data_IF_227209118609
#
_entry.id   IF_227209118609
#
_cell.length_a   1.000
_cell.length_b   1.000
_cell.length_c   1.000
_cell.angle_alpha   90.00
_cell.angle_beta   90.00
_cell.angle_gamma   90.00
#
_symmetry.space_group_name_H-M   'P 1'
#
loop_
_entity.id
_entity.type
_entity.pdbx_description
1 polymer ?
#
# COMPACT_ATOMS: atom_id res chain seq x y z
N UNK A 1 6.19 -14.51 -21.13
CA UNK A 1 6.22 -15.42 -19.72
C UNK A 1 7.07 -15.27 -18.63
N UNK A 2 8.29 -14.73 -19.09
CA UNK A 2 9.33 -14.53 -17.95
C UNK A 2 9.22 -12.47 -17.27
N UNK A 3 8.33 -11.97 -17.76
CA UNK A 3 7.99 -10.78 -17.02
C UNK A 3 7.49 -11.73 -15.72
N UNK A 4 6.37 -12.10 -16.20
CA UNK A 4 5.19 -12.34 -15.20
C UNK A 4 6.06 -13.44 -14.15
N UNK A 5 6.93 -14.18 -14.31
CA UNK A 5 7.65 -14.61 -13.31
C UNK A 5 8.51 -13.47 -12.85
N UNK A 6 9.45 -12.58 -13.14
CA UNK A 6 9.95 -12.21 -12.21
C UNK A 6 9.09 -10.87 -11.41
N UNK A 7 8.13 -10.90 -11.74
CA UNK A 7 6.77 -10.13 -11.52
C UNK A 7 6.38 -10.65 -9.98
N UNK A 8 6.29 -11.77 -9.79
CA UNK A 8 5.34 -12.72 -8.88
C UNK A 8 6.34 -13.35 -8.18
N UNK A 9 7.92 -13.64 -8.24
CA UNK A 9 9.04 -13.95 -8.16
C UNK A 9 9.55 -13.46 -6.71
N UNK A 10 9.24 -13.93 -5.49
CA UNK A 10 9.84 -13.83 -4.08
C UNK A 10 9.99 -14.26 -2.98
N UNK A 11 11.16 -14.26 -2.52
CA UNK A 11 11.78 -15.13 -1.63
C UNK A 11 12.85 -14.52 -1.00
N UNK A 12 12.76 -14.06 0.52
CA UNK A 12 13.69 -13.66 1.25
C UNK A 12 14.79 -14.70 2.23
N UNK A 13 14.79 -15.95 1.37
CA UNK A 13 16.25 -16.82 1.31
C UNK A 13 15.85 -17.66 2.28
N UNK A 14 15.36 -17.53 3.77
CA UNK A 14 14.89 -18.05 4.76
C UNK A 14 13.50 -17.75 5.25
N UNK A 15 13.20 -18.97 5.98
CA UNK A 15 11.82 -19.41 6.64
C UNK A 15 11.98 -17.99 7.88
N UNK A 16 12.73 -17.51 8.69
CA UNK A 16 12.69 -16.31 9.48
C UNK A 16 12.28 -15.42 8.69
N UNK A 17 12.73 -14.78 7.92
CA UNK A 17 12.91 -13.30 7.09
C UNK A 17 11.59 -13.55 6.20
N UNK A 18 10.82 -14.49 5.82
CA UNK A 18 10.06 -14.89 4.90
C UNK A 18 8.47 -14.50 5.97
N UNK A 19 8.62 -15.24 6.94
CA UNK A 19 7.45 -15.08 8.24
C UNK A 19 7.70 -13.50 8.48
N UNK A 20 9.08 -13.14 9.04
CA UNK A 20 9.02 -11.60 9.40
C UNK A 20 8.63 -10.46 8.41
N UNK A 21 9.08 -10.83 7.33
CA UNK A 21 8.26 -9.49 6.45
C UNK A 21 6.33 -10.13 6.06
N UNK A 22 5.81 -11.27 6.32
CA UNK A 22 4.12 -11.80 6.70
C UNK A 22 3.98 -10.88 7.49
N UNK A 23 4.96 -10.95 9.05
CA UNK A 23 4.16 -10.26 10.57
C UNK A 23 4.09 -8.32 9.87
N UNK A 24 5.25 -8.13 9.17
CA UNK A 24 5.17 -6.53 8.98
C UNK A 24 4.30 -6.21 8.03
N UNK A 25 3.70 -7.17 6.82
CA UNK A 25 2.68 -6.76 6.00
C UNK A 25 1.28 -6.32 6.34
N UNK A 26 0.94 -7.79 7.27
CA UNK A 26 -0.24 -7.86 8.43
C UNK A 26 -0.52 -6.99 9.33
N UNK A 27 0.41 -6.33 9.94
CA UNK A 27 0.77 -5.41 10.63
C UNK A 27 0.46 -3.51 10.30
N UNK A 28 1.33 -3.46 9.41
CA UNK A 28 1.19 -2.49 8.13
C UNK A 28 0.18 -2.18 8.46
N UNK A 29 -0.52 -3.62 7.19
CA UNK A 29 -1.82 -3.21 6.32
C UNK A 29 -3.01 -3.19 7.82
N UNK A 30 -3.25 -3.42 8.41
CA UNK A 30 -3.90 -3.61 10.02
C UNK A 30 -3.99 -1.60 10.08
N UNK A 31 -2.90 -1.55 10.47
CA UNK A 31 -2.88 0.03 10.15
C UNK A 31 -3.31 0.99 9.89
N UNK A 32 -2.64 1.14 8.45
CA UNK A 32 -3.51 1.52 7.19
C UNK A 32 -5.07 1.32 7.10
N UNK A 33 -5.13 0.40 6.92
CA UNK A 33 -6.78 -0.13 7.24
C UNK A 33 -7.96 0.74 8.33
N UNK A 34 -6.89 0.46 9.39
CA UNK A 34 -7.95 0.66 10.73
C UNK A 34 -7.54 2.62 10.85
N UNK A 35 -6.78 3.36 10.63
CA UNK A 35 -6.58 4.27 10.90
C UNK A 35 -7.41 5.42 9.26
N UNK A 36 -7.03 4.99 8.34
CA UNK A 36 -7.58 5.65 7.14
C UNK A 36 -8.28 5.22 6.67
N UNK A 37 -8.54 3.79 6.49
CA UNK A 37 -9.37 2.84 5.43
C UNK A 37 -10.96 2.93 5.67
N UNK A 38 -11.22 2.61 7.42
CA UNK A 38 -12.38 2.40 7.84
C UNK A 38 -13.19 3.76 8.09
N UNK A 39 -12.54 4.87 8.23
CA UNK A 39 -12.82 5.85 8.72
C UNK A 39 -14.03 6.60 7.42
N UNK A 40 -13.47 6.00 5.98
CA UNK A 40 -13.89 6.51 4.67
C UNK A 40 -14.89 4.66 4.54
N UNK A 41 -14.95 4.08 5.06
CA UNK A 41 -16.00 3.27 4.84
C UNK A 41 -17.35 3.58 5.74
N UNK A 42 -16.80 3.75 7.35
CA UNK A 42 -17.60 3.97 8.21
C UNK A 42 -18.93 5.46 8.16
N UNK A 43 -17.92 6.48 7.19
CA UNK A 43 -18.99 7.38 6.77
C UNK A 43 -20.16 7.10 6.06
N UNK A 44 -20.26 6.55 5.66
CA UNK A 44 -21.52 6.06 4.47
C UNK A 44 -21.72 6.83 3.41
N UNK A 45 -22.68 7.00 2.44
CA UNK A 45 -22.69 7.69 1.10
C UNK A 45 -23.19 9.22 1.38
N UNK A 46 -23.57 9.66 2.98
CA UNK A 46 -24.88 10.49 3.39
C UNK A 46 -23.78 11.49 4.24
N UNK A 47 -22.76 10.65 5.22
CA UNK A 47 -21.93 11.59 5.58
C UNK A 47 -21.29 12.98 4.38
N UNK A 48 -20.69 14.22 5.66
CA UNK A 48 -19.85 14.92 4.26
C UNK A 48 -18.78 14.38 3.95
N UNK A 49 -18.53 14.18 2.38
CA UNK A 49 -17.31 14.06 2.14
C UNK A 49 -16.06 14.19 3.08
N UNK A 50 -14.59 13.12 3.05
CA UNK A 50 -13.66 14.13 3.63
C UNK A 50 -13.23 14.63 2.71
N UNK A 51 -12.95 16.09 2.95
CA UNK A 51 -12.04 17.29 1.86
C UNK A 51 -10.48 16.15 1.84
N UNK A 52 -10.25 15.59 0.62
CA UNK A 52 -8.99 15.38 0.50
C UNK A 52 -8.29 15.98 -0.69
N UNK A 53 -7.01 16.36 -0.43
CA UNK A 53 -6.33 17.09 -1.50
C UNK A 53 -6.35 16.69 -2.63
N UNK A 54 -6.05 17.76 -3.24
CA UNK A 54 -6.18 17.69 -5.03
C UNK A 54 -5.05 18.44 -5.59
N UNK A 55 -3.98 17.97 -4.80
CA UNK A 55 -2.35 19.35 -5.21
C UNK A 55 -2.10 18.68 -7.00
N UNK A 56 -2.75 17.74 -7.15
CA UNK A 56 -2.15 17.31 -8.54
C UNK A 56 -3.71 17.89 -9.80
N UNK A 57 -4.59 18.54 -9.26
CA UNK A 57 -5.48 18.64 -10.06
C UNK A 57 -6.17 17.84 -11.16
N UNK A 58 -6.13 16.31 -10.66
CA UNK A 58 -6.63 15.68 -11.00
C UNK A 58 -8.20 15.77 -11.21
N UNK A 59 -9.17 15.17 -12.25
CA UNK A 59 -10.66 15.00 -11.85
C UNK A 59 -11.18 14.67 -10.55
N UNK A 60 -11.80 15.21 -9.66
CA UNK A 60 -12.44 15.06 -8.71
C UNK A 60 -12.89 13.42 -8.15
N UNK A 61 -13.42 13.23 -9.12
CA UNK A 61 -14.19 11.35 -8.32
C UNK A 61 -12.43 10.84 -8.87
N UNK A 62 -11.64 10.92 -9.66
CA UNK A 62 -10.41 10.48 -9.81
C UNK A 62 -10.07 10.40 -8.36
N UNK A 63 -9.43 11.49 -8.20
CA UNK A 63 -8.46 12.09 -7.15
C UNK A 63 -9.46 11.25 -5.75
N UNK A 64 -10.89 11.35 -5.52
CA UNK A 64 -10.96 10.53 -4.46
C UNK A 64 -11.46 9.17 -4.70
N UNK A 65 -11.14 8.76 -6.18
CA UNK A 65 -11.37 6.69 -6.31
C UNK A 65 -9.93 6.46 -5.64
N UNK A 66 -8.62 7.41 -6.43
CA UNK A 66 -7.61 6.84 -5.89
C UNK A 66 -7.32 6.61 -4.61
N UNK A 67 -7.31 7.54 -3.65
CA UNK A 67 -7.35 7.73 -2.14
C UNK A 67 -8.18 7.28 -1.61
N UNK A 68 -9.32 6.42 -1.96
CA UNK A 68 -10.49 5.26 -1.56
C UNK A 68 -9.87 3.95 -1.76
N UNK A 69 -9.31 3.64 -3.14
CA UNK A 69 -8.96 2.69 -3.12
C UNK A 69 -7.46 2.36 -2.49
N UNK A 70 -6.54 3.31 -2.38
CA UNK A 70 -5.05 2.67 -1.73
C UNK A 70 -5.54 2.77 -0.22
N UNK A 71 -6.46 3.29 0.20
CA UNK A 71 -6.46 3.42 2.22
C UNK A 71 -7.78 2.10 2.26
N UNK A 72 -8.48 1.69 1.27
CA UNK A 72 -9.38 0.41 1.99
C UNK A 72 -9.10 -0.55 1.13
N UNK A 73 -8.67 -1.05 -0.34
CA UNK A 73 -8.92 -2.57 -0.71
C UNK A 73 -6.81 -2.42 -0.89
N UNK A 74 -6.64 -1.82 -0.92
CA UNK A 74 -5.09 -1.97 -1.41
C UNK A 74 -4.31 -2.54 0.27
N UNK A 75 -4.82 -2.09 1.71
CA UNK A 75 -4.17 -2.81 2.87
C UNK A 75 -4.63 -4.58 2.43
N UNK A 76 -5.85 -4.78 1.97
CA UNK A 76 -5.70 -5.98 1.74
C UNK A 76 -4.95 -6.95 1.09
N UNK A 77 -4.70 -6.21 -0.05
CA UNK A 77 -3.70 -6.74 -1.20
C UNK A 77 -2.48 -6.63 -0.33
N UNK A 78 -1.88 -5.69 0.76
CA UNK A 78 -0.55 -6.22 0.88
C UNK A 78 -0.40 -6.89 2.07
N UNK A 79 -1.81 -6.96 2.71
CA UNK A 79 -1.62 -8.09 3.45
C UNK A 79 -1.42 -9.94 3.31
N UNK A 80 -2.52 -10.09 1.98
CA UNK A 80 -2.34 -10.90 1.48
C UNK A 80 -1.49 -11.78 0.36
N UNK A 81 -0.62 -10.14 -0.11
CA UNK A 81 0.68 -10.32 -0.43
C UNK A 81 0.61 -10.76 -2.30
N UNK A 82 -0.75 -9.96 -2.47
CA UNK A 82 -1.22 -10.12 -4.06
C UNK A 82 -0.61 -8.83 -4.88
N UNK A 83 -0.34 -9.63 -5.71
CA UNK A 83 0.29 -8.38 -7.02
C UNK A 83 0.93 -7.44 -6.03
N UNK A 84 1.86 -8.31 -4.95
CA UNK A 84 2.19 -7.34 -3.77
C UNK A 84 3.08 -6.04 -4.07
N UNK A 85 4.31 -5.80 -5.51
CA UNK A 85 4.70 -4.90 -5.75
C UNK A 85 3.75 -3.87 -6.45
N UNK A 86 3.08 -4.04 -7.49
CA UNK A 86 2.01 -3.62 -8.26
C UNK A 86 0.73 -2.58 -7.22
N UNK A 87 0.47 -3.75 -6.46
CA UNK A 87 -0.72 -3.20 -5.78
C UNK A 87 -0.09 -1.72 -4.58
N UNK A 88 1.11 -1.65 -4.31
CA UNK A 88 1.52 -0.91 -3.49
C UNK A 88 1.51 1.22 -3.92
N UNK A 89 1.70 0.77 -5.46
CA UNK A 89 2.19 1.86 -6.18
C UNK A 89 0.83 3.09 -5.79
N UNK A 90 -0.61 2.92 -6.08
CA UNK A 90 -1.76 3.98 -5.46
C UNK A 90 -1.33 4.45 -4.38
N UNK A 91 -0.88 3.47 -2.91
CA UNK A 91 -0.38 3.81 -1.47
C UNK A 91 0.93 4.59 -1.35
N UNK A 92 1.69 4.22 -2.27
CA UNK A 92 2.97 5.12 -2.49
C UNK A 92 2.58 6.61 -2.75
N UNK A 93 2.01 6.29 -3.75
CA UNK A 93 1.57 7.74 -4.75
C UNK A 93 1.00 8.74 -3.57
N UNK A 94 0.17 8.38 -2.75
CA UNK A 94 -0.98 8.94 -1.67
C UNK A 94 -0.39 9.61 -0.51
N UNK A 95 0.70 8.66 0.12
CA UNK A 95 1.78 9.08 1.27
C UNK A 95 2.75 9.90 0.76
N UNK A 96 3.00 9.77 -0.54
CA UNK A 96 4.45 10.50 -0.85
C UNK A 96 3.97 11.86 -1.23
N UNK A 97 2.92 12.27 -1.79
CA UNK A 97 2.25 13.03 -2.15
C UNK A 97 1.68 13.98 -1.05
N UNK A 98 1.41 13.33 -0.19
CA UNK A 98 0.84 13.52 1.23
C UNK A 98 1.90 14.24 1.76
N UNK A 99 3.48 13.78 1.63
CA UNK A 99 4.34 13.83 2.40
C UNK A 99 4.97 15.38 1.84
N UNK A 100 5.75 15.31 0.08
CA UNK A 100 6.37 16.13 -0.34
C UNK A 100 5.59 17.48 -0.98
N UNK A 101 4.39 16.92 -1.05
CA UNK A 101 3.54 18.10 -2.22
C UNK A 101 2.45 18.86 -0.81
N UNK A 102 1.68 18.35 -0.20
CA UNK A 102 0.60 18.29 0.75
C UNK A 102 1.08 19.23 1.99
N UNK A 103 2.07 18.75 2.84
CA UNK A 103 2.62 18.73 3.83
C UNK A 103 3.62 19.32 3.59
N UNK A 104 4.70 20.00 2.56
CA UNK A 104 5.69 20.41 2.54
C UNK A 104 6.12 21.47 3.32
N UNK A 105 4.81 22.34 3.43
CA UNK A 105 5.89 23.74 4.75
C UNK A 105 5.73 23.51 5.87
N UNK A 106 4.85 22.11 6.39
CA UNK A 106 4.54 21.73 7.67
C UNK A 106 5.84 21.47 8.50
N UNK A 107 5.94 21.25 9.99
CA UNK A 107 7.00 20.63 10.60
C UNK A 107 6.95 19.37 10.33
N UNK A 108 8.28 18.68 10.93
CA UNK A 108 8.22 17.28 10.53
C UNK A 108 7.52 16.24 11.11
N UNK A 109 7.33 17.17 12.45
CA UNK A 109 6.59 16.21 13.55
C UNK A 109 5.10 16.20 12.85
N UNK A 110 4.84 16.36 11.91
CA UNK A 110 3.17 16.91 11.18
C UNK A 110 3.45 15.47 9.94
N UNK A 111 4.00 15.79 9.15
CA UNK A 111 4.45 15.06 8.14
C UNK A 111 5.20 13.57 8.44
N UNK A 112 5.46 13.49 9.42
CA UNK A 112 6.47 12.20 9.93
C UNK A 112 6.04 10.71 9.38
N UNK A 113 4.26 10.85 9.78
CA UNK A 113 3.63 9.33 9.55
C UNK A 113 3.34 9.56 7.92
N UNK A 114 2.98 9.92 6.56
CA UNK A 114 3.27 9.88 5.39
C UNK A 114 4.43 9.75 5.06
N UNK A 115 5.46 9.96 5.70
CA UNK A 115 6.53 9.84 5.51
C UNK A 115 7.06 8.43 5.60
N UNK A 116 6.71 7.64 7.29
CA UNK A 116 6.61 6.53 7.60
C UNK A 116 6.52 5.26 6.93
N UNK A 117 4.75 6.08 6.18
CA UNK A 117 4.04 4.56 5.46
C UNK A 117 4.88 4.73 4.19
N UNK A 118 5.17 5.68 3.67
CA UNK A 118 5.67 5.94 2.16
C UNK A 118 7.45 4.99 1.63
N UNK A 119 8.11 5.04 3.35
CA UNK A 119 9.08 4.57 3.87
C UNK A 119 8.91 2.66 3.71
N UNK A 120 7.96 2.35 4.55
CA UNK A 120 7.41 1.07 4.62
C UNK A 120 6.98 0.44 3.41
N UNK A 121 6.09 0.78 2.53
CA UNK A 121 6.04 0.79 1.26
C UNK A 121 6.81 0.56 0.27
N UNK A 122 8.62 1.61 0.56
CA UNK A 122 9.41 1.09 -0.55
C UNK A 122 10.10 -0.14 0.15
N UNK A 123 10.13 -0.31 1.20
CA UNK A 123 10.93 -1.36 1.58
C UNK A 123 9.90 -2.81 0.99
N UNK A 124 8.70 -2.76 1.38
CA UNK A 124 7.80 -3.77 0.29
C UNK A 124 7.85 -3.89 -1.02
N UNK A 125 8.11 -2.53 -1.93
CA UNK A 125 8.28 -2.56 -3.02
C UNK A 125 9.14 -3.58 -3.34
N UNK A 126 10.57 -3.27 -2.58
CA UNK A 126 11.83 -3.81 -2.94
C UNK A 126 11.96 -5.22 -2.21
N UNK A 127 11.48 -5.69 -1.57
CA UNK A 127 11.60 -6.85 -1.12
C UNK A 127 10.78 -7.92 -1.41
N UNK A 128 9.55 -7.51 -1.80
CA UNK A 128 8.01 -8.18 -2.31
C UNK A 128 7.66 -8.86 -1.31
N UNK A 129 6.59 -9.21 -1.08
CA UNK A 129 5.82 -10.63 -0.06
C UNK A 129 6.12 -11.22 0.58
N UNK A 130 7.21 -11.97 0.23
CA UNK A 130 7.90 -13.21 0.95
C UNK A 130 6.89 -14.18 0.28
N UNK A 131 7.61 -15.60 0.80
CA UNK A 131 6.80 -17.27 0.08
C UNK A 131 5.71 -17.17 0.98
N UNK A 132 5.23 -16.68 1.87
CA UNK A 132 4.17 -16.38 2.60
C UNK A 132 3.16 -15.67 2.26
N UNK A 133 2.97 -15.65 0.52
CA UNK A 133 1.91 -14.83 -0.05
C UNK A 133 1.89 -15.50 -1.40
N UNK A 134 0.33 -14.58 -1.77
CA UNK A 134 -0.26 -14.99 -2.94
C UNK A 134 0.87 -14.95 -4.18
N UNK A 135 1.24 -14.38 -4.26
CA UNK A 135 2.30 -14.03 -5.05
C UNK A 135 2.97 -15.03 -5.49
N UNK A 136 3.46 -15.80 -4.38
CA UNK A 136 4.52 -16.97 -4.57
C UNK A 136 3.83 -18.16 -4.96
N UNK A 137 2.52 -18.31 -4.27
CA UNK A 137 1.72 -19.48 -5.27
C UNK A 137 1.46 -19.40 -6.68
N UNK A 138 1.22 -18.20 -7.14
CA UNK A 138 1.36 -17.33 -8.57
C UNK A 138 2.69 -18.11 -9.74
N UNK A 139 3.55 -17.92 -8.72
CA UNK A 139 4.85 -18.43 -9.49
C UNK A 139 4.34 -19.21 -9.05
N UNK A 140 4.61 -20.64 -8.80
CA UNK A 140 5.09 -21.55 -8.58
C UNK A 140 3.97 -22.13 -9.67
N UNK A 141 2.77 -21.50 -10.03
CA UNK A 141 1.60 -22.59 -10.70
C UNK A 141 2.34 -21.84 -12.39
N UNK A 142 3.16 -21.07 -12.40
CA UNK A 142 3.73 -19.86 -13.74
C UNK A 142 5.19 -20.72 -14.23
N UNK A 143 5.74 -21.56 -13.01
CA UNK A 143 7.05 -22.07 -13.22
C UNK A 143 6.67 -23.59 -12.88
N UNK A 144 5.80 -24.46 -13.09
CA UNK A 144 5.53 -25.42 -13.23
C UNK A 144 5.10 -25.81 -14.78
#
# INVERSE_FOLDING_TARGET
MEILQKLFYTDLGNTTNNIAILIFRVLFAWELLTVHGLKKIQRGPQAEPEHIPNPLQLPEKLNAAVAQFADTIVPFFIALGLFGRLALLPTIGVTAVGYFVVHRHDSREVRDIPFMYTLCLLLLLLTGPGTYSIDHYIYQLLTK
#
